data_IF_001340772993
#
_entry.id   IF_001340772993
#
_cell.length_a   1.000
_cell.length_b   1.000
_cell.length_c   1.000
_cell.angle_alpha   90.00
_cell.angle_beta   90.00
_cell.angle_gamma   90.00
#
_symmetry.space_group_name_H-M   'P 1'
#
loop_
_entity.id
_entity.type
_entity.pdbx_description
1 polymer ?
#
# COMPACT_ATOMS: atom_id res chain seq x y z
N UNK A 1 -11.06 10.22 90.79
CA UNK A 1 -10.93 9.14 90.25
C UNK A 1 -11.54 9.01 88.45
N UNK A 2 -10.08 9.87 87.79
CA UNK A 2 -10.73 10.30 86.31
C UNK A 2 -10.27 9.53 85.57
N UNK A 3 -11.00 8.62 84.95
CA UNK A 3 -10.42 7.53 83.82
C UNK A 3 -10.65 7.99 82.87
N UNK A 4 -9.25 8.20 81.88
CA UNK A 4 -9.04 9.07 80.20
C UNK A 4 -8.80 7.79 79.99
N UNK A 5 -10.30 7.86 78.67
CA UNK A 5 -10.58 7.48 77.59
C UNK A 5 -9.55 7.87 75.88
N UNK A 6 -8.44 6.53 76.10
CA UNK A 6 -7.74 7.08 74.85
C UNK A 6 -8.99 6.74 73.31
N UNK A 7 -8.88 7.05 72.84
CA UNK A 7 -9.14 7.14 71.10
C UNK A 7 -8.24 6.53 70.49
N UNK A 8 -8.12 5.36 69.99
CA UNK A 8 -7.24 5.02 68.75
C UNK A 8 -8.02 5.52 67.39
N UNK A 9 -7.63 6.34 66.65
CA UNK A 9 -7.53 6.41 65.63
C UNK A 9 -7.09 5.48 64.77
N UNK A 10 -8.00 4.99 64.07
CA UNK A 10 -7.45 3.95 62.93
C UNK A 10 -7.82 4.93 61.48
N UNK A 11 -6.57 5.07 60.91
CA UNK A 11 -6.12 5.77 60.10
C UNK A 11 -6.27 4.41 58.76
N UNK A 12 -7.63 4.82 58.10
CA UNK A 12 -7.79 3.86 56.67
C UNK A 12 -7.57 4.52 55.89
N UNK A 13 -6.19 3.69 55.52
CA UNK A 13 -5.63 4.27 54.29
C UNK A 13 -5.82 4.06 52.72
N UNK A 14 -6.69 4.72 51.98
CA UNK A 14 -7.51 4.08 50.86
C UNK A 14 -6.68 4.23 49.97
N UNK A 15 -5.54 3.37 49.24
CA UNK A 15 -4.95 3.03 48.19
C UNK A 15 -5.54 3.13 46.89
N UNK A 16 -5.83 4.82 46.24
CA UNK A 16 -5.94 4.76 45.42
C UNK A 16 -4.88 4.26 43.91
N UNK A 17 -5.06 2.93 43.62
CA UNK A 17 -4.41 2.69 42.59
C UNK A 17 -5.00 3.22 41.16
N UNK A 18 -4.35 3.93 40.74
CA UNK A 18 -4.33 4.42 39.32
C UNK A 18 -4.37 3.74 38.89
N UNK A 19 -4.62 2.72 37.89
CA UNK A 19 -4.34 2.33 36.59
C UNK A 19 -4.81 3.30 35.47
N UNK A 20 -3.14 3.36 35.51
CA UNK A 20 -2.80 4.27 34.01
C UNK A 20 -3.22 3.34 33.07
N UNK A 21 -4.25 3.19 32.26
CA UNK A 21 -4.29 2.65 30.84
C UNK A 21 -2.92 2.93 29.86
N UNK A 22 -1.97 2.62 29.51
CA UNK A 22 -1.42 2.56 28.78
C UNK A 22 -1.92 2.52 27.44
N UNK A 23 -2.28 3.97 26.83
CA UNK A 23 -3.14 3.56 25.12
C UNK A 23 -1.63 3.87 24.67
N UNK A 24 -1.02 2.61 24.16
CA UNK A 24 -0.14 2.17 22.66
C UNK A 24 -0.51 3.00 21.50
N UNK A 25 -0.91 4.18 21.27
CA UNK A 25 -1.05 4.97 19.94
C UNK A 25 0.02 3.83 19.51
N UNK A 26 -0.65 2.59 18.71
CA UNK A 26 -0.14 1.66 17.32
C UNK A 26 -0.06 2.92 16.17
N UNK A 27 1.35 3.63 16.17
CA UNK A 27 1.25 4.10 14.81
C UNK A 27 1.51 2.70 14.01
N UNK A 28 0.39 2.43 13.56
CA UNK A 28 0.09 1.41 12.37
C UNK A 28 0.30 2.06 11.11
N UNK A 29 1.38 1.21 10.93
CA UNK A 29 1.89 1.37 9.47
C UNK A 29 0.79 1.22 8.34
N UNK A 30 0.53 1.94 7.51
CA UNK A 30 -0.75 1.78 6.56
C UNK A 30 -0.81 0.52 6.23
N UNK A 31 -1.96 -0.44 5.90
CA UNK A 31 -1.79 -1.15 5.94
C UNK A 31 -1.60 -1.79 4.20
N UNK A 32 -0.32 -2.87 4.42
CA UNK A 32 0.50 -3.03 3.35
C UNK A 32 -0.88 -3.25 1.95
N UNK A 33 -0.81 -2.85 0.80
CA UNK A 33 -1.65 -2.81 -0.07
C UNK A 33 -1.22 -4.64 -1.10
N UNK A 34 -1.91 -5.30 -0.07
CA UNK A 34 -1.72 -6.71 -0.76
C UNK A 34 -2.96 -6.94 -1.72
N UNK A 35 -2.72 -7.86 -2.87
CA UNK A 35 -3.78 -8.59 -3.68
C UNK A 35 -4.16 -9.49 -3.24
N UNK A 36 -5.49 -9.82 -3.16
CA UNK A 36 -6.43 -10.95 -2.21
C UNK A 36 -5.78 -12.57 -3.21
N UNK A 37 -5.24 -13.55 -2.69
CA UNK A 37 -4.30 -14.51 -2.91
C UNK A 37 -5.18 -14.87 -4.03
N UNK A 38 -6.65 -15.18 -4.25
CA UNK A 38 -7.33 -15.83 -5.64
C UNK A 38 -7.23 -14.49 -6.37
N UNK A 39 -7.11 -13.22 -6.55
CA UNK A 39 -6.24 -12.30 -7.54
C UNK A 39 -5.17 -12.39 -8.02
N UNK A 40 -3.87 -12.68 -6.53
CA UNK A 40 -2.91 -12.81 -7.02
C UNK A 40 -2.23 -14.60 -7.64
N UNK A 41 -3.00 -14.91 -8.08
CA UNK A 41 -2.81 -16.68 -8.49
C UNK A 41 -3.23 -16.69 -10.26
N UNK A 42 -3.75 -15.14 -9.90
CA UNK A 42 -4.11 -14.97 -11.88
C UNK A 42 -3.05 -14.80 -12.45
N UNK A 43 -2.95 -15.74 -13.77
CA UNK A 43 -1.91 -15.95 -14.75
C UNK A 43 -2.24 -14.88 -15.64
N UNK A 44 -1.35 -14.07 -16.36
CA UNK A 44 -1.20 -13.33 -17.60
C UNK A 44 -1.16 -13.92 -18.95
N UNK A 45 -2.60 -13.43 -19.38
CA UNK A 45 -2.92 -14.75 -20.99
C UNK A 45 -2.52 -13.93 -21.81
N UNK A 46 -1.95 -12.44 -21.93
CA UNK A 46 -0.91 -11.63 -23.06
C UNK A 46 0.42 -12.05 -22.78
N UNK A 47 0.66 -12.94 -23.63
CA UNK A 47 2.01 -12.97 -23.92
C UNK A 47 3.09 -12.27 -23.70
N UNK A 48 4.12 -12.46 -23.05
CA UNK A 48 5.35 -11.09 -23.26
C UNK A 48 6.57 -10.97 -24.26
N UNK A 49 5.71 -10.94 -25.50
CA UNK A 49 6.62 -10.72 -26.78
C UNK A 49 6.57 -8.92 -26.94
N UNK A 50 7.22 -8.67 -28.43
CA UNK A 50 7.63 -7.76 -28.33
C UNK A 50 6.23 -6.92 -28.76
N UNK A 51 5.33 -7.24 -29.29
CA UNK A 51 4.28 -6.52 -30.14
C UNK A 51 3.32 -6.31 -28.29
N UNK A 52 3.17 -6.70 -27.10
CA UNK A 52 2.50 -6.75 -26.09
C UNK A 52 3.20 -5.96 -25.34
N UNK A 53 4.58 -5.92 -25.06
CA UNK A 53 5.57 -5.02 -24.56
C UNK A 53 5.85 -3.53 -25.17
N UNK A 54 5.30 -3.58 -26.56
CA UNK A 54 5.69 -1.93 -27.01
C UNK A 54 3.85 -1.20 -27.36
N UNK A 55 2.44 -2.65 -27.27
CA UNK A 55 1.57 -1.79 -26.81
C UNK A 55 1.06 -1.33 -25.31
N UNK A 56 2.05 -2.37 -24.10
CA UNK A 56 2.17 -1.76 -23.01
C UNK A 56 2.94 -0.41 -22.35
N UNK A 57 3.84 -0.12 -23.54
CA UNK A 57 4.62 1.20 -23.27
C UNK A 57 3.63 2.28 -24.12
N UNK A 58 3.13 2.09 -24.81
CA UNK A 58 1.98 3.06 -25.20
C UNK A 58 0.85 3.27 -24.27
N UNK A 59 0.20 2.71 -23.56
CA UNK A 59 -0.52 2.53 -22.25
C UNK A 59 0.23 2.93 -21.04
N UNK A 60 1.40 2.55 -20.86
CA UNK A 60 2.32 3.55 -19.52
C UNK A 60 2.53 4.90 -20.16
N UNK A 61 3.00 5.39 -21.50
CA UNK A 61 3.25 6.86 -21.56
C UNK A 61 1.81 7.50 -21.34
N UNK A 62 0.46 7.10 -21.98
CA UNK A 62 -0.02 7.89 -21.76
C UNK A 62 -1.13 7.78 -20.03
N UNK A 63 -1.06 6.77 -19.54
CA UNK A 63 -1.33 6.54 -18.42
C UNK A 63 -0.93 6.71 -16.89
N UNK A 64 0.48 6.46 -16.90
CA UNK A 64 1.02 5.86 -15.95
C UNK A 64 2.47 6.44 -16.03
N UNK A 65 3.35 7.41 -16.64
CA UNK A 65 4.32 8.24 -16.81
C UNK A 65 4.19 9.73 -16.24
N UNK A 66 3.54 10.00 -15.56
CA UNK A 66 3.06 11.39 -15.09
C UNK A 66 2.91 11.30 -13.56
N UNK A 67 2.84 10.05 -13.34
CA UNK A 67 3.33 9.64 -11.99
C UNK A 67 4.57 9.06 -11.38
N UNK A 68 4.61 7.74 -12.44
CA UNK A 68 5.72 6.91 -12.13
C UNK A 68 7.03 7.11 -12.93
N UNK A 69 7.36 8.29 -13.83
CA UNK A 69 8.42 8.89 -14.59
C UNK A 69 8.40 7.54 -15.45
N UNK A 70 9.71 8.04 -16.33
CA UNK A 70 9.87 7.08 -18.01
C UNK A 70 10.17 6.14 -17.46
N UNK A 71 11.14 5.80 -16.75
CA UNK A 71 11.83 4.55 -16.08
C UNK A 71 11.11 4.11 -14.74
N UNK A 72 9.86 4.26 -14.94
CA UNK A 72 9.19 3.76 -13.59
C UNK A 72 9.64 3.89 -11.81
N UNK A 73 10.71 4.78 -11.80
CA UNK A 73 11.12 4.91 -10.77
C UNK A 73 9.85 5.97 -9.71
N UNK A 74 9.00 6.29 -9.75
CA UNK A 74 8.24 7.34 -9.51
C UNK A 74 8.49 8.77 -9.38
N UNK A 75 9.01 9.13 -10.23
CA UNK A 75 9.81 10.39 -10.62
C UNK A 75 9.50 11.38 -11.57
N UNK A 76 7.71 10.94 -11.72
CA UNK A 76 7.22 11.43 -12.92
C UNK A 76 6.54 12.59 -12.96
N UNK A 77 6.26 13.73 -13.46
CA UNK A 77 6.32 15.43 -13.46
C UNK A 77 5.24 15.41 -12.28
N UNK A 78 4.40 14.62 -11.89
CA UNK A 78 2.81 14.54 -11.19
C UNK A 78 3.28 13.98 -9.57
N UNK A 79 4.46 13.56 -9.53
CA UNK A 79 4.96 12.83 -8.19
C UNK A 79 4.86 13.40 -7.40
N UNK A 80 5.29 14.87 -7.56
CA UNK A 80 4.96 15.60 -6.07
C UNK A 80 4.30 15.94 -5.77
N UNK A 81 2.85 15.85 -6.54
CA UNK A 81 1.71 16.37 -6.23
C UNK A 81 0.68 15.68 -5.52
N UNK A 82 1.47 14.03 -5.39
CA UNK A 82 1.06 13.33 -4.68
C UNK A 82 1.11 12.48 -3.38
N UNK A 83 0.46 11.89 -3.04
CA UNK A 83 0.83 11.39 -1.24
C UNK A 83 0.08 10.17 -1.00
N UNK A 84 0.29 8.84 -0.76
CA UNK A 84 2.08 8.56 -0.80
C UNK A 84 2.58 8.75 -2.47
N UNK A 85 3.84 8.96 -2.35
CA UNK A 85 4.73 9.12 -3.61
C UNK A 85 4.30 7.46 -4.14
N UNK A 86 4.67 7.60 -5.64
CA UNK A 86 4.18 6.69 -6.38
C UNK A 86 5.55 5.91 -6.46
N UNK A 87 5.46 4.41 -6.03
CA UNK A 87 6.35 3.51 -5.86
C UNK A 87 7.60 3.32 -6.96
N UNK A 88 8.56 3.13 -7.26
CA UNK A 88 9.51 2.51 -7.96
C UNK A 88 8.85 1.23 -8.41
N UNK A 89 8.65 1.04 -9.59
CA UNK A 89 8.06 -0.19 -10.53
C UNK A 89 9.49 -1.64 -10.60
N UNK A 90 10.47 -0.57 -10.79
CA UNK A 90 11.98 -1.77 -11.04
C UNK A 90 11.79 -1.94 -9.74
N UNK A 91 11.87 -1.56 -8.69
CA UNK A 91 12.35 -2.52 -7.33
C UNK A 91 12.25 -4.12 -7.34
N UNK A 92 12.80 -4.20 -6.57
CA UNK A 92 12.46 -5.81 -5.85
C UNK A 92 11.04 -6.19 -5.30
N UNK A 93 11.05 -5.31 -4.78
CA UNK A 93 9.45 -5.71 -3.93
C UNK A 93 8.32 -5.63 -4.79
N UNK A 94 8.01 -4.97 -5.88
CA UNK A 94 7.06 -4.97 -7.23
C UNK A 94 8.13 -6.13 -8.19
N UNK A 95 9.01 -6.33 -8.15
CA UNK A 95 9.38 -7.62 -9.45
C UNK A 95 8.89 -9.01 -8.21
N UNK A 96 9.18 -9.38 -7.54
CA UNK A 96 8.31 -10.31 -6.78
C UNK A 96 7.01 -10.43 -6.44
N UNK A 97 6.18 -9.96 -6.31
CA UNK A 97 4.79 -9.56 -6.97
C UNK A 97 4.35 -10.41 -8.26
N UNK A 98 3.19 -11.26 -8.16
CA UNK A 98 2.81 -11.64 -9.38
C UNK A 98 2.35 -10.67 -10.18
N UNK A 99 2.13 -11.32 -11.36
CA UNK A 99 1.10 -10.47 -12.49
C UNK A 99 -0.28 -10.51 -12.04
N UNK A 100 -0.72 -11.41 -11.51
CA UNK A 100 -2.33 -11.05 -10.85
C UNK A 100 -2.52 -10.52 -9.83
N UNK A 101 -1.56 -10.03 -9.20
CA UNK A 101 -1.40 -9.14 -7.91
C UNK A 101 -1.05 -7.66 -8.59
N UNK A 102 -0.38 -7.46 -9.19
CA UNK A 102 -0.18 -6.44 -10.37
C UNK A 102 -0.97 -5.77 -11.38
N UNK A 103 -2.07 -7.08 -11.93
CA UNK A 103 -3.35 -6.50 -12.36
C UNK A 103 -4.29 -6.47 -11.25
N UNK A 104 -4.73 -7.00 -10.75
CA UNK A 104 -5.46 -6.25 -9.38
C UNK A 104 -5.10 -4.93 -9.17
N UNK A 105 -4.32 -4.55 -8.47
CA UNK A 105 -4.12 -3.24 -7.81
C UNK A 105 -3.94 -1.93 -9.11
N UNK A 106 -3.70 -2.55 -10.20
CA UNK A 106 -3.91 -1.39 -11.64
C UNK A 106 -5.64 -2.03 -12.02
N UNK A 107 -6.14 -2.49 -11.66
CA UNK A 107 -7.78 -2.68 -11.88
C UNK A 107 -8.65 -2.00 -10.89
N UNK A 108 -8.35 -1.90 -9.51
CA UNK A 108 -8.90 -1.69 -8.18
C UNK A 108 -8.28 -0.04 -7.91
N UNK A 109 -7.35 0.01 -8.06
CA UNK A 109 -6.05 1.24 -7.98
C UNK A 109 -6.37 1.50 -6.60
N UNK A 110 -5.59 2.36 -6.06
CA UNK A 110 -5.53 2.75 -4.36
C UNK A 110 -5.22 4.67 -4.44
N UNK A 111 -6.22 5.44 -4.13
CA UNK A 111 -5.69 6.89 -4.06
C UNK A 111 -4.22 7.24 -3.49
N UNK A 112 -3.53 7.86 -3.37
CA UNK A 112 -3.64 8.31 -5.26
C UNK A 112 -3.50 7.83 -6.46
N UNK A 113 -3.79 6.58 -6.82
CA UNK A 113 -3.19 5.90 -7.65
C UNK A 113 -4.43 5.87 -8.68
N UNK A 114 -5.13 5.76 -9.94
CA UNK A 114 -6.65 5.79 -10.06
C UNK A 114 -6.92 4.32 -10.36
N UNK A 115 -8.30 3.96 -10.81
CA UNK A 115 -8.51 2.32 -10.82
C UNK A 115 -8.70 2.10 -12.50
N UNK A 116 -8.32 1.49 -13.21
CA UNK A 116 -8.32 1.33 -14.81
C UNK A 116 -9.55 0.65 -14.83
N UNK A 117 -9.86 -0.01 -14.29
CA UNK A 117 -10.78 -1.03 -15.02
C UNK A 117 -12.06 -0.20 -15.68
N UNK A 118 -12.17 1.14 -15.72
CA UNK A 118 -13.08 1.55 -16.54
C UNK A 118 -12.73 2.51 -17.99
N UNK A 119 -11.10 2.55 -17.66
CA UNK A 119 -10.60 3.13 -18.48
C UNK A 119 -9.44 2.91 -19.74
N UNK A 120 -8.53 1.48 -19.23
CA UNK A 120 -8.39 0.15 -20.23
C UNK A 120 -8.97 -0.81 -20.25
N UNK A 121 -8.84 -1.61 -21.19
CA UNK A 121 -9.63 -2.79 -21.23
C UNK A 121 -8.46 -3.74 -21.03
N UNK A 122 -9.11 -4.97 -20.16
CA UNK A 122 -8.25 -6.07 -20.01
C UNK A 122 -7.25 -6.49 -20.52
N UNK A 123 -7.40 -6.56 -21.94
CA UNK A 123 -5.97 -6.91 -22.32
C UNK A 123 -5.04 -5.57 -22.38
N UNK A 124 -5.10 -4.13 -22.05
CA UNK A 124 -4.30 -3.37 -22.32
C UNK A 124 -3.74 -3.16 -20.79
N UNK A 125 -4.26 -3.50 -19.88
CA UNK A 125 -3.87 -3.72 -18.50
C UNK A 125 -2.52 -4.80 -18.58
N UNK A 126 -2.90 -6.39 -19.12
CA UNK A 126 -2.26 -6.87 -19.33
C UNK A 126 -0.65 -6.72 -19.30
N UNK A 127 -1.12 -5.80 -21.10
CA UNK A 127 0.16 -5.84 -21.75
C UNK A 127 1.19 -4.01 -21.08
N UNK A 128 0.79 -3.96 -20.59
CA UNK A 128 1.27 -2.69 -19.62
C UNK A 128 2.23 -3.60 -18.28
N UNK A 129 1.05 -4.41 -17.98
CA UNK A 129 2.28 -5.53 -16.82
C UNK A 129 3.69 -5.82 -17.42
N UNK A 130 3.17 -6.21 -18.80
CA UNK A 130 4.57 -7.13 -19.55
C UNK A 130 5.34 -5.78 -19.87
N UNK A 131 5.13 -5.00 -20.09
CA UNK A 131 5.94 -3.45 -20.03
C UNK A 131 6.60 -3.09 -18.91
N UNK A 132 5.52 -2.81 -17.65
CA UNK A 132 6.19 -2.68 -16.53
C UNK A 132 7.93 -4.19 -15.92
N UNK A 133 7.47 -5.23 -16.72
CA UNK A 133 8.58 -6.04 -16.36
C UNK A 133 9.50 -6.11 -17.19
N UNK A 134 9.71 -5.11 -18.08
CA UNK A 134 10.58 -4.43 -18.33
C UNK A 134 11.73 -3.57 -18.06
N UNK A 135 10.87 -2.90 -17.03
CA UNK A 135 11.36 -1.70 -16.29
C UNK A 135 12.63 -2.07 -15.07
N UNK A 136 13.78 -1.49 -15.20
CA UNK A 136 15.14 -1.74 -14.70
C UNK A 136 15.34 -2.94 -14.93
N UNK A 137 15.97 -3.34 -15.94
CA UNK A 137 16.84 -4.70 -17.05
C UNK A 137 18.17 -3.99 -17.02
#
# INVERSE_FOLDING_TARGET
MIVEKKYVAAASGVLLSALVANYSLSDEAPAAWEAPTRAAAKKNPVAADTDSVAAGKKVYASNCLACHGEKGKGDGPASAAVNPKPHDLAEEAVKKQSDGALFWKLTEGRKPMPAYDKTLSESERWQVINYVRTLGK
#
